data_IF_696128392765
#
_entry.id   IF_696128392765
#
_cell.length_a   1.000
_cell.length_b   1.000
_cell.length_c   1.000
_cell.angle_alpha   90.00
_cell.angle_beta   90.00
_cell.angle_gamma   90.00
#
_symmetry.space_group_name_H-M   'P 1'
#
loop_
_entity.id
_entity.type
_entity.pdbx_description
1 polymer ?
#
# COMPACT_ATOMS: atom_id res chain seq x y z
N UNK A 1 4.36 30.56 24.30
CA UNK A 1 3.32 29.52 23.52
C UNK A 1 3.37 28.39 22.94
N UNK A 2 4.90 27.40 23.60
CA UNK A 2 5.74 26.57 23.27
C UNK A 2 5.38 25.29 24.07
N UNK A 3 4.24 24.63 23.92
CA UNK A 3 4.52 23.71 24.69
C UNK A 3 3.56 22.66 24.62
N UNK A 4 2.95 21.62 23.75
CA UNK A 4 1.24 21.18 24.07
C UNK A 4 1.60 19.83 23.18
N UNK A 5 2.82 19.72 22.65
CA UNK A 5 2.29 18.74 21.20
C UNK A 5 3.69 17.28 21.73
N UNK A 6 3.77 17.58 22.75
CA UNK A 6 5.17 16.44 23.67
C UNK A 6 4.32 15.29 24.16
N UNK A 7 3.13 14.71 24.13
CA UNK A 7 2.47 13.94 25.03
C UNK A 7 1.43 13.26 24.66
N UNK A 8 1.69 12.10 23.12
CA UNK A 8 0.64 11.06 23.38
C UNK A 8 1.91 9.65 23.13
N UNK A 9 2.94 9.60 23.04
CA UNK A 9 4.14 8.29 22.58
C UNK A 9 4.37 7.80 23.94
N UNK A 10 4.08 8.20 24.96
CA UNK A 10 4.73 7.83 26.08
C UNK A 10 3.47 7.82 27.28
N UNK A 11 2.90 6.65 27.76
CA UNK A 11 2.60 6.10 28.70
C UNK A 11 1.43 4.61 28.70
N UNK A 12 2.17 3.83 28.83
CA UNK A 12 1.42 2.76 29.17
C UNK A 12 2.73 1.67 29.56
N UNK A 13 3.85 2.01 30.58
CA UNK A 13 4.12 0.88 31.36
C UNK A 13 3.59 0.90 32.60
N UNK A 14 2.51 0.66 33.47
CA UNK A 14 2.90 0.70 34.79
C UNK A 14 1.58 -0.23 35.25
N UNK A 15 2.25 -1.20 36.01
CA UNK A 15 1.60 -1.88 37.06
C UNK A 15 0.26 -2.74 37.07
N UNK A 16 0.19 -3.99 36.80
CA UNK A 16 -0.58 -4.72 37.36
C UNK A 16 -0.87 -4.84 39.27
N UNK A 17 -1.90 -4.77 39.62
CA UNK A 17 -1.89 -5.93 40.72
C UNK A 17 -2.33 -7.56 40.56
N UNK A 18 -1.51 -8.12 41.44
CA UNK A 18 -2.37 -9.31 41.46
C UNK A 18 -3.56 -9.87 42.02
N UNK A 19 -4.53 -10.65 41.54
CA UNK A 19 -5.31 -11.57 42.11
C UNK A 19 -6.97 -11.28 41.45
N UNK A 20 -7.40 -12.28 40.85
CA UNK A 20 -9.05 -12.45 40.88
C UNK A 20 -8.53 -13.61 40.25
N UNK A 21 -8.75 -15.05 40.11
CA UNK A 21 -8.72 -15.96 39.24
C UNK A 21 -10.54 -15.80 38.88
N UNK A 22 -11.20 -15.20 37.56
CA UNK A 22 -12.17 -16.00 37.44
C UNK A 22 -12.14 -17.06 36.03
N UNK A 23 -12.29 -18.03 36.40
CA UNK A 23 -12.71 -19.41 35.51
C UNK A 23 -13.60 -19.10 34.03
N UNK A 24 -13.01 -18.68 33.06
CA UNK A 24 -13.26 -18.54 31.80
C UNK A 24 -13.47 -19.87 31.09
N UNK A 25 -14.23 -20.02 30.98
CA UNK A 25 -14.54 -21.73 29.97
C UNK A 25 -14.19 -20.96 28.29
N UNK A 26 -12.84 -21.59 28.43
CA UNK A 26 -12.44 -21.27 26.93
C UNK A 26 -12.86 -22.59 26.12
N UNK A 27 -14.29 -22.56 25.39
CA UNK A 27 -14.19 -23.46 23.98
C UNK A 27 -13.18 -22.88 22.72
N UNK A 28 -12.35 -23.07 22.85
CA UNK A 28 -11.35 -22.65 22.14
C UNK A 28 -11.16 -23.49 20.86
N UNK A 29 -11.71 -23.65 19.80
CA UNK A 29 -11.72 -24.16 18.72
C UNK A 29 -10.17 -23.99 17.98
N UNK A 30 -9.41 -24.90 19.01
CA UNK A 30 -7.84 -24.90 18.28
C UNK A 30 -7.89 -25.74 17.37
N UNK A 31 -7.81 -24.94 16.03
CA UNK A 31 -7.87 -25.83 14.96
C UNK A 31 -6.13 -26.83 14.72
N UNK A 32 -6.55 -28.04 14.83
CA UNK A 32 -5.12 -28.74 15.55
C UNK A 32 -4.19 -28.23 14.79
N UNK A 33 -2.76 -28.17 14.52
CA UNK A 33 -1.86 -27.80 13.69
C UNK A 33 -1.60 -29.38 12.86
N UNK A 34 -2.35 -29.48 11.96
CA UNK A 34 -1.80 -30.32 11.05
C UNK A 34 -0.41 -30.55 10.49
N UNK A 35 -0.05 -31.68 10.68
CA UNK A 35 1.63 -32.34 10.02
C UNK A 35 2.57 -30.82 9.79
N UNK A 36 3.38 -31.07 10.71
CA UNK A 36 4.47 -30.18 10.52
C UNK A 36 5.26 -30.06 8.50
N UNK A 37 4.25 -29.35 7.75
CA UNK A 37 4.90 -28.82 6.78
C UNK A 37 6.17 -27.76 7.02
N UNK A 38 7.03 -28.03 6.58
CA UNK A 38 8.93 -27.22 6.47
C UNK A 38 8.29 -26.18 5.88
N UNK A 39 7.85 -24.96 7.03
CA UNK A 39 8.06 -23.84 6.35
C UNK A 39 8.53 -23.33 4.86
N UNK A 40 7.92 -22.89 4.09
CA UNK A 40 8.71 -22.55 2.88
C UNK A 40 9.44 -21.65 2.58
N UNK A 41 11.09 -21.79 2.12
CA UNK A 41 12.28 -21.12 2.06
C UNK A 41 12.76 -20.61 1.12
N UNK A 42 13.31 -19.51 1.15
CA UNK A 42 13.76 -18.52 0.06
C UNK A 42 15.64 -18.02 0.04
N UNK A 43 16.01 -17.96 -0.73
CA UNK A 43 17.09 -17.32 -0.57
C UNK A 43 17.06 -15.97 -0.83
N UNK A 44 18.46 -14.92 -1.08
CA UNK A 44 18.02 -13.63 -1.31
C UNK A 44 19.37 -13.27 -2.24
N UNK A 45 18.89 -12.46 -3.22
CA UNK A 45 20.52 -12.04 -3.81
C UNK A 45 20.25 -10.25 -3.81
N UNK A 46 21.15 -9.87 -3.50
CA UNK A 46 21.42 -8.72 -3.55
C UNK A 46 21.19 -7.92 -4.84
N UNK A 47 20.55 -7.44 -5.15
CA UNK A 47 20.06 -6.21 -6.49
C UNK A 47 20.67 -5.21 -6.50
N UNK A 48 20.27 -4.36 -5.59
CA UNK A 48 21.08 -3.09 -5.16
C UNK A 48 21.42 -2.63 -3.51
N UNK A 49 21.85 -1.34 -3.32
CA UNK A 49 21.97 -0.82 -2.16
C UNK A 49 22.63 0.48 -2.10
N UNK A 50 22.82 0.99 -1.04
CA UNK A 50 22.72 2.21 -1.16
C UNK A 50 21.99 3.75 -1.59
N UNK A 51 20.17 3.29 -1.27
CA UNK A 51 19.38 3.48 -1.59
C UNK A 51 18.69 4.27 -0.37
N UNK A 52 17.72 5.40 -0.81
CA UNK A 52 16.93 6.21 0.16
C UNK A 52 16.06 5.76 0.50
N UNK A 53 14.80 5.04 1.37
CA UNK A 53 13.74 4.58 1.49
C UNK A 53 13.15 4.86 0.28
N UNK A 54 13.25 3.24 -0.79
CA UNK A 54 12.74 2.86 -1.41
C UNK A 54 11.05 2.16 -1.28
N UNK A 55 10.42 3.08 -2.37
CA UNK A 55 8.80 2.81 -2.36
C UNK A 55 8.14 1.84 -2.77
N UNK A 56 9.05 1.57 -4.24
CA UNK A 56 8.53 0.49 -5.62
C UNK A 56 9.78 0.50 -6.09
N UNK A 57 9.74 -0.88 -7.00
CA UNK A 57 10.82 -0.81 -7.97
C UNK A 57 9.98 -2.12 -8.93
N UNK A 58 10.11 -1.03 -10.55
CA UNK A 58 9.23 -1.10 -11.31
C UNK A 58 9.58 -1.55 -12.49
N UNK A 59 9.27 -2.27 -13.37
CA UNK A 59 9.95 -2.45 -14.74
C UNK A 59 8.62 -1.79 -15.51
N UNK A 60 9.94 -1.26 -16.85
CA UNK A 60 8.99 -0.32 -17.91
C UNK A 60 8.72 -1.62 -19.25
N UNK A 61 9.03 -2.40 -18.76
CA UNK A 61 8.95 -3.87 -20.14
C UNK A 61 9.55 -3.82 -21.25
N UNK A 62 10.94 -2.87 -21.43
CA UNK A 62 12.07 -2.74 -22.11
C UNK A 62 13.39 -3.27 -21.47
N UNK A 63 13.21 -4.50 -20.16
CA UNK A 63 14.32 -5.00 -19.17
C UNK A 63 15.17 -3.98 -18.29
N UNK A 64 14.63 -2.35 -18.12
CA UNK A 64 15.39 -1.73 -17.16
C UNK A 64 14.07 -1.64 -16.00
N UNK A 65 14.75 -1.49 -14.86
CA UNK A 65 13.71 -1.20 -13.42
C UNK A 65 14.36 0.05 -13.10
N UNK A 66 12.64 0.91 -12.46
CA UNK A 66 13.17 2.18 -11.55
C UNK A 66 12.72 2.13 -10.62
N UNK A 67 13.22 2.59 -9.91
CA UNK A 67 13.72 2.48 -7.80
C UNK A 67 12.70 3.73 -7.57
N UNK A 68 11.81 3.69 -6.94
CA UNK A 68 11.17 4.66 -6.60
C UNK A 68 11.41 5.19 -5.16
N UNK A 69 12.35 6.26 -4.83
CA UNK A 69 12.50 6.80 -3.69
C UNK A 69 11.81 8.00 -3.02
N UNK A 70 11.38 7.39 -1.43
CA UNK A 70 10.16 8.28 -1.01
C UNK A 70 10.95 10.02 -0.96
N UNK A 71 12.41 10.19 -1.29
CA UNK A 71 12.54 11.37 -1.45
C UNK A 71 12.42 12.29 -2.52
N UNK A 72 11.84 11.31 -3.62
CA UNK A 72 11.28 11.78 -4.88
C UNK A 72 12.31 11.98 -5.78
N UNK A 73 13.41 11.11 -5.69
CA UNK A 73 13.71 10.53 -6.76
C UNK A 73 13.28 9.40 -7.27
N UNK A 74 13.13 8.86 -8.62
CA UNK A 74 13.28 7.92 -9.53
C UNK A 74 14.65 7.44 -10.28
N UNK A 75 15.51 6.34 -9.93
CA UNK A 75 16.89 5.90 -10.36
C UNK A 75 16.77 4.72 -11.38
N UNK A 76 17.07 4.99 -12.14
CA UNK A 76 17.20 3.74 -13.33
C UNK A 76 18.62 2.38 -12.81
N UNK A 77 17.85 1.28 -13.04
CA UNK A 77 18.94 0.20 -13.48
C UNK A 77 18.53 -0.39 -14.55
N UNK A 78 19.49 -0.57 -15.54
CA UNK A 78 19.84 -1.04 -17.09
C UNK A 78 20.05 -2.40 -16.65
N UNK A 79 19.42 -3.18 -17.74
CA UNK A 79 19.41 -4.36 -18.10
C UNK A 79 20.44 -5.54 -17.39
N UNK A 80 21.77 -4.90 -17.19
CA UNK A 80 23.03 -5.25 -17.19
C UNK A 80 23.06 -5.45 -15.49
N UNK A 81 22.24 -4.39 -14.96
CA UNK A 81 22.24 -4.51 -13.38
C UNK A 81 22.43 -3.07 -12.68
N UNK A 82 23.63 -2.45 -13.83
CA UNK A 82 24.26 -1.09 -13.57
C UNK A 82 23.14 0.17 -13.03
N UNK A 83 22.73 1.21 -12.12
CA UNK A 83 22.52 2.00 -11.61
C UNK A 83 22.83 2.86 -12.33
N UNK A 84 22.27 3.75 -12.97
CA UNK A 84 22.46 5.34 -13.70
C UNK A 84 22.74 6.37 -12.15
N UNK A 85 24.10 7.16 -12.59
CA UNK A 85 24.19 8.12 -11.63
C UNK A 85 23.63 9.20 -11.39
N UNK A 86 22.77 9.44 -12.28
CA UNK A 86 21.71 10.62 -12.57
C UNK A 86 20.18 9.41 -12.66
N UNK A 87 19.21 10.50 -11.89
CA UNK A 87 18.69 10.13 -11.54
C UNK A 87 17.27 10.76 -13.06
N UNK A 88 16.38 9.44 -13.03
CA UNK A 88 15.57 9.40 -14.37
C UNK A 88 14.48 10.81 -14.23
N UNK A 89 14.05 10.79 -12.84
CA UNK A 89 13.03 11.90 -12.10
C UNK A 89 13.09 12.60 -10.68
N UNK A 90 13.57 13.74 -10.65
CA UNK A 90 13.48 14.66 -9.66
C UNK A 90 12.48 15.35 -9.33
N UNK A 91 11.39 15.02 -8.43
CA UNK A 91 10.46 16.21 -7.96
C UNK A 91 10.07 16.62 -6.77
N UNK A 92 11.49 16.26 -5.77
CA UNK A 92 11.71 16.83 -4.65
C UNK A 92 11.61 18.11 -4.33
N UNK A 93 11.90 19.14 -5.08
CA UNK A 93 11.49 20.40 -4.92
C UNK A 93 9.93 21.19 -5.30
N UNK A 94 8.90 19.92 -5.87
CA UNK A 94 7.69 20.09 -5.94
C UNK A 94 6.95 19.43 -5.12
N UNK A 95 7.61 18.54 -3.61
CA UNK A 95 6.65 17.74 -2.55
C UNK A 95 7.22 18.58 -1.41
N UNK A 96 6.12 18.75 -0.75
CA UNK A 96 5.94 19.12 0.96
C UNK A 96 7.51 18.35 1.39
N UNK A 97 8.28 19.10 2.54
CA UNK A 97 9.00 18.79 2.91
C UNK A 97 8.67 17.11 3.81
N UNK A 98 9.51 16.66 4.23
CA UNK A 98 9.40 15.20 4.66
C UNK A 98 10.28 14.92 5.91
N UNK A 99 10.04 14.20 6.82
CA UNK A 99 10.39 14.01 8.00
C UNK A 99 11.57 12.62 7.67
N UNK A 100 12.97 13.13 8.30
CA UNK A 100 13.71 11.90 8.11
C UNK A 100 13.51 10.92 8.81
N UNK A 101 12.70 11.03 10.08
CA UNK A 101 12.66 10.15 11.51
C UNK A 101 11.24 8.87 10.77
N UNK A 102 10.36 9.29 10.47
CA UNK A 102 8.75 8.85 9.98
C UNK A 102 8.30 9.86 8.85
N UNK A 103 7.63 8.95 7.95
CA UNK A 103 6.57 9.95 7.07
C UNK A 103 5.88 8.93 6.14
N UNK A 104 4.59 9.39 5.78
CA UNK A 104 4.20 8.61 4.59
C UNK A 104 3.87 9.72 3.88
N UNK A 105 4.49 10.84 3.46
CA UNK A 105 4.04 11.47 2.87
C UNK A 105 5.44 11.15 1.67
N UNK A 106 5.19 11.78 0.59
CA UNK A 106 6.68 11.96 -0.11
C UNK A 106 6.29 11.21 -2.02
N UNK A 107 7.19 10.86 -2.49
CA UNK A 107 6.95 10.66 -3.90
C UNK A 107 6.65 8.71 -3.52
N UNK A 108 5.25 8.43 -3.81
CA UNK A 108 4.82 7.20 -3.27
C UNK A 108 4.65 6.40 -4.42
N UNK A 109 4.59 6.57 -5.82
CA UNK A 109 4.39 5.64 -6.39
C UNK A 109 4.61 6.20 -8.27
N UNK A 110 4.80 4.85 -8.66
CA UNK A 110 5.23 5.28 -10.20
C UNK A 110 4.61 4.28 -10.86
N UNK A 111 3.48 4.80 -11.89
CA UNK A 111 3.08 3.39 -13.22
C UNK A 111 3.86 3.84 -14.52
N UNK A 112 4.21 3.12 -15.44
CA UNK A 112 4.26 3.59 -16.78
C UNK A 112 2.74 3.19 -17.62
N UNK A 113 2.49 3.96 -18.39
CA UNK A 113 1.45 3.17 -19.30
C UNK A 113 1.61 2.10 -19.96
N UNK A 114 0.52 1.56 -20.36
CA UNK A 114 0.66 -0.15 -21.01
C UNK A 114 1.54 0.00 -22.73
N UNK A 115 1.56 1.31 -23.31
CA UNK A 115 2.35 1.61 -24.53
C UNK A 115 3.61 2.45 -23.99
N UNK A 116 4.14 2.17 -22.63
CA UNK A 116 5.09 3.18 -22.70
C UNK A 116 6.00 3.33 -23.72
N UNK A 117 6.82 2.32 -24.24
CA UNK A 117 7.46 1.93 -25.17
C UNK A 117 7.29 2.94 -26.49
N UNK A 118 6.14 3.15 -26.82
CA UNK A 118 5.40 4.05 -27.72
C UNK A 118 4.99 5.40 -27.41
N UNK A 119 4.96 5.70 -26.36
CA UNK A 119 3.80 6.68 -25.98
C UNK A 119 5.34 7.61 -24.91
N UNK A 120 5.83 7.26 -24.41
CA UNK A 120 6.87 7.55 -23.27
C UNK A 120 5.84 8.18 -22.27
N UNK A 121 5.00 7.82 -21.65
CA UNK A 121 4.12 7.96 -20.70
C UNK A 121 4.39 7.86 -19.22
N UNK A 122 4.29 8.09 -18.36
CA UNK A 122 4.33 7.40 -16.98
C UNK A 122 3.45 8.57 -15.93
N UNK A 123 3.19 7.75 -15.02
CA UNK A 123 2.65 8.47 -14.03
C UNK A 123 2.59 8.19 -12.66
N UNK A 124 2.65 9.62 -11.74
CA UNK A 124 3.29 9.39 -10.45
C UNK A 124 2.15 9.57 -9.65
N UNK A 125 2.33 9.09 -7.89
CA UNK A 125 1.73 9.92 -7.26
C UNK A 125 2.84 10.52 -6.42
N UNK A 126 2.44 11.87 -5.69
CA UNK A 126 3.45 12.50 -4.65
C UNK A 126 2.32 13.25 -3.57
N UNK A 127 2.94 13.68 -2.47
CA UNK A 127 2.58 14.58 -1.27
C UNK A 127 2.89 15.91 -2.01
N UNK A 128 2.22 17.06 -2.75
CA UNK A 128 2.08 18.43 -2.82
C UNK A 128 2.33 19.45 -1.59
N UNK A 129 2.51 20.39 -1.83
CA UNK A 129 1.59 21.40 -0.64
C UNK A 129 0.39 21.87 -0.82
N UNK A 130 -0.24 21.88 0.37
CA UNK A 130 -1.24 22.23 0.22
C UNK A 130 -2.09 23.31 -0.81
N UNK A 131 -2.65 22.93 -1.81
CA UNK A 131 -2.95 23.80 -3.05
C UNK A 131 -3.97 25.58 -2.32
N UNK A 132 -3.95 26.71 -3.27
CA UNK A 132 -5.09 27.80 -2.59
C UNK A 132 -6.15 27.41 -2.01
N UNK A 133 -6.75 26.40 -2.90
CA UNK A 133 -8.21 25.95 -2.26
C UNK A 133 -8.38 24.97 -1.02
N UNK A 134 -7.26 24.48 -0.92
CA UNK A 134 -7.26 23.42 0.11
C UNK A 134 -8.06 24.32 1.41
N UNK A 135 -8.35 23.90 2.55
CA UNK A 135 -9.13 23.82 3.70
C UNK A 135 -8.11 24.28 4.72
N UNK A 136 -8.00 25.16 5.20
CA UNK A 136 -6.94 25.89 6.59
C UNK A 136 -6.80 24.53 6.80
N UNK A 137 -5.10 24.69 7.42
CA UNK A 137 -5.10 23.56 8.65
C UNK A 137 -4.55 22.38 8.27
N UNK A 138 -5.24 21.61 7.07
CA UNK A 138 -4.66 20.81 6.26
C UNK A 138 -3.26 20.63 5.63
N UNK A 139 -2.41 19.19 5.57
CA UNK A 139 -1.47 18.70 5.42
C UNK A 139 -0.81 18.99 4.16
N UNK A 140 -1.50 18.58 3.67
CA UNK A 140 -0.56 18.56 1.78
C UNK A 140 -1.38 18.12 1.14
N UNK A 141 -1.43 18.06 -0.57
CA UNK A 141 -2.09 17.85 -1.38
C UNK A 141 -1.57 16.49 -2.38
N UNK A 142 -1.98 15.42 -1.96
CA UNK A 142 -1.57 14.16 -2.93
C UNK A 142 -2.04 14.34 -4.20
N UNK A 143 -1.23 14.44 -5.50
CA UNK A 143 -1.06 14.60 -6.52
C UNK A 143 -1.00 12.92 -7.79
N UNK A 144 -2.05 13.18 -8.54
CA UNK A 144 -1.66 11.71 -9.47
C UNK A 144 -1.22 12.30 -11.09
N UNK A 145 -0.27 12.60 -11.34
CA UNK A 145 0.22 13.40 -12.51
C UNK A 145 0.66 12.51 -13.31
N UNK A 146 0.66 12.94 -14.78
CA UNK A 146 1.39 12.02 -15.71
C UNK A 146 2.21 13.23 -16.00
N UNK A 147 3.78 12.14 -16.98
CA UNK A 147 4.75 13.10 -17.29
C UNK A 147 4.99 12.35 -18.36
N UNK A 148 5.92 12.77 -19.20
CA UNK A 148 6.64 12.03 -20.54
C UNK A 148 7.97 11.98 -20.43
N UNK A 149 8.41 11.02 -20.93
CA UNK A 149 10.15 10.91 -20.86
C UNK A 149 10.53 11.86 -22.50
N UNK A 150 11.71 12.51 -21.66
CA UNK A 150 12.43 13.24 -22.76
C UNK A 150 13.10 13.08 -24.06
N UNK A 151 12.49 13.51 -25.19
CA UNK A 151 12.98 13.23 -26.49
C UNK A 151 14.25 12.86 -26.98
N UNK A 152 15.06 13.55 -26.11
CA UNK A 152 16.76 13.82 -26.34
C UNK A 152 17.17 12.72 -25.59
N UNK A 153 16.50 12.19 -24.40
CA UNK A 153 17.42 10.86 -23.43
C UNK A 153 16.33 10.23 -22.69
N UNK A 154 15.90 9.16 -23.20
CA UNK A 154 15.22 8.02 -22.95
C UNK A 154 15.59 7.83 -21.58
N UNK A 155 16.41 7.92 -21.07
CA UNK A 155 16.76 7.70 -19.59
C UNK A 155 16.73 8.93 -18.45
N UNK A 156 15.64 10.16 -19.06
CA UNK A 156 15.14 11.22 -18.52
C UNK A 156 13.97 11.46 -18.77
N UNK A 157 13.14 12.52 -17.68
CA UNK A 157 11.83 12.41 -17.89
C UNK A 157 11.83 14.11 -18.09
N UNK A 158 11.41 14.35 -19.13
CA UNK A 158 10.79 16.11 -19.29
C UNK A 158 9.95 16.66 -18.20
N UNK A 159 10.50 17.12 -17.54
CA UNK A 159 9.89 17.67 -16.12
C UNK A 159 8.80 19.02 -16.24
N UNK A 160 8.96 19.54 -17.62
CA UNK A 160 7.99 20.49 -17.83
C UNK A 160 6.78 19.77 -18.71
N UNK A 161 6.85 18.94 -18.82
CA UNK A 161 5.51 17.83 -19.11
C UNK A 161 4.61 17.59 -18.55
N UNK A 162 4.61 17.62 -17.10
CA UNK A 162 3.63 17.89 -15.79
C UNK A 162 1.93 17.90 -16.26
N UNK A 163 1.41 16.91 -16.69
CA UNK A 163 -0.01 17.25 -16.76
C UNK A 163 -0.80 16.29 -15.15
N UNK A 164 -1.54 17.57 -14.59
CA UNK A 164 -1.95 17.10 -12.72
C UNK A 164 -3.01 16.36 -13.37
N UNK A 165 -3.83 15.21 -13.03
CA UNK A 165 -4.90 14.61 -13.41
C UNK A 165 -5.70 14.46 -12.19
N UNK A 166 -5.59 13.85 -10.71
CA UNK A 166 -5.99 14.63 -9.58
C UNK A 166 -5.46 14.96 -8.42
N UNK A 167 -6.10 16.00 -7.90
CA UNK A 167 -5.99 16.63 -6.91
C UNK A 167 -6.25 15.77 -5.50
N UNK A 168 -5.96 15.45 -4.57
CA UNK A 168 -6.39 15.32 -2.92
C UNK A 168 -6.10 15.76 -1.96
N UNK A 169 -6.83 16.59 -1.84
CA UNK A 169 -6.52 17.50 -0.17
C UNK A 169 -6.65 16.68 0.92
N UNK A 170 -5.51 16.43 1.44
CA UNK A 170 -5.23 15.84 3.27
C UNK A 170 -5.26 16.37 4.33
N UNK A 171 -6.09 16.22 5.16
CA UNK A 171 -6.51 16.61 6.62
C UNK A 171 -5.04 16.21 7.26
N UNK A 172 -4.84 15.32 7.23
CA UNK A 172 -3.54 14.82 7.86
C UNK A 172 -1.81 14.44 6.80
N UNK A 173 -0.91 14.11 7.66
CA UNK A 173 0.22 13.49 6.71
C UNK A 173 0.54 12.20 6.52
N UNK A 174 -0.63 11.08 7.43
CA UNK A 174 -0.40 9.84 7.13
C UNK A 174 -1.70 9.09 6.64
N UNK A 175 -1.56 8.06 6.06
CA UNK A 175 -2.89 7.30 4.89
C UNK A 175 -3.00 8.08 4.01
N UNK A 176 -1.86 8.09 3.61
CA UNK A 176 -1.97 8.64 1.46
C UNK A 176 -2.30 7.70 0.77
N UNK A 177 -2.19 6.54 1.51
CA UNK A 177 -2.28 5.00 0.24
C UNK A 177 -1.12 4.82 -0.43
N UNK A 178 -0.76 4.59 -1.90
CA UNK A 178 0.03 4.21 -2.41
C UNK A 178 0.10 3.71 -3.70
N UNK A 179 0.94 2.92 -4.11
CA UNK A 179 1.15 1.86 -5.08
C UNK A 179 -0.46 1.96 -6.60
N UNK A 180 -0.17 3.25 -7.02
CA UNK A 180 -1.06 3.46 -8.22
C UNK A 180 -0.82 2.01 -9.56
N UNK A 181 -1.38 1.97 -10.08
CA UNK A 181 -1.09 1.09 -11.23
C UNK A 181 -2.14 0.82 -12.34
N UNK A 182 -1.84 0.35 -13.71
CA UNK A 182 -2.87 -0.09 -14.88
C UNK A 182 -3.39 -1.58 -14.49
N UNK A 183 -4.98 -1.70 -14.58
CA UNK A 183 -5.16 -2.72 -14.67
C UNK A 183 -5.23 -3.34 -16.28
N UNK A 184 -5.21 -4.46 -16.63
CA UNK A 184 -5.35 -5.42 -17.70
C UNK A 184 -6.12 -4.48 -18.51
N UNK A 185 -7.83 -3.82 -18.09
CA UNK A 185 -7.93 -3.40 -18.94
C UNK A 185 -7.64 -1.80 -19.65
N UNK A 186 -6.12 -1.51 -19.09
CA UNK A 186 -5.81 -0.64 -19.90
C UNK A 186 -5.93 0.92 -19.06
N UNK A 187 -6.83 0.69 -17.71
CA UNK A 187 -7.13 2.24 -16.76
C UNK A 187 -6.17 1.85 -15.96
N UNK A 188 -5.73 3.22 -15.61
CA UNK A 188 -5.04 3.74 -14.14
C UNK A 188 -6.08 2.96 -12.55
N UNK A 189 -5.47 2.74 -12.22
CA UNK A 189 -6.10 2.62 -10.69
C UNK A 189 -5.22 3.08 -9.59
N UNK A 190 -6.00 3.96 -8.81
CA UNK A 190 -5.44 4.79 -7.81
C UNK A 190 -6.23 4.88 -6.07
N UNK A 191 -5.07 4.18 -5.23
CA UNK A 191 -5.52 4.23 -4.08
C UNK A 191 -5.45 5.17 -3.26
N UNK A 192 -6.15 5.46 -2.47
CA UNK A 192 -6.08 6.69 -1.23
C UNK A 192 -6.60 6.22 0.15
N UNK A 193 -6.29 6.62 0.80
CA UNK A 193 -6.41 6.46 2.45
C UNK A 193 -7.55 7.26 2.53
N UNK A 194 -7.86 7.02 4.08
CA UNK A 194 -9.00 7.93 4.39
C UNK A 194 -8.58 9.17 4.76
N UNK A 195 -7.22 9.55 4.87
CA UNK A 195 -7.47 11.06 5.26
C UNK A 195 -6.42 11.56 6.32
N UNK A 196 -5.91 10.18 7.38
CA UNK A 196 -4.98 9.98 7.99
C UNK A 196 -6.21 10.41 9.39
N UNK A 197 -5.09 10.60 10.58
CA UNK A 197 -5.04 10.79 12.27
C UNK A 197 -5.13 9.20 12.53
N UNK A 198 -6.17 9.43 13.42
CA UNK A 198 -6.41 7.81 14.00
C UNK A 198 -8.25 7.38 13.33
N UNK A 199 -8.59 6.73 13.99
CA UNK A 199 -10.19 5.96 13.73
C UNK A 199 -11.04 6.74 13.18
N UNK A 200 -10.59 7.21 11.58
CA UNK A 200 -11.32 8.08 10.83
C UNK A 200 -12.09 9.11 11.55
N UNK A 201 -11.54 9.76 12.14
CA UNK A 201 -12.27 10.97 12.88
C UNK A 201 -11.54 12.00 12.93
N UNK A 202 -12.43 13.18 13.18
CA UNK A 202 -12.00 14.38 13.63
C UNK A 202 -11.82 15.44 12.42
N UNK A 203 -10.90 16.88 12.11
CA UNK A 203 -10.69 17.38 11.02
C UNK A 203 -10.60 16.63 10.17
N UNK A 204 -11.51 17.07 8.54
CA UNK A 204 -11.45 16.53 7.20
C UNK A 204 -12.11 15.12 7.40
N UNK A 205 -12.62 14.51 8.56
CA UNK A 205 -12.95 12.98 8.51
C UNK A 205 -14.78 13.34 8.37
N UNK A 206 -15.43 12.88 7.72
CA UNK A 206 -17.22 12.59 7.82
C UNK A 206 -17.49 11.78 9.44
N UNK A 207 -19.08 12.24 9.54
CA UNK A 207 -18.99 11.77 10.48
C UNK A 207 -19.42 9.74 10.95
N UNK A 208 -19.67 9.48 9.61
CA UNK A 208 -19.70 8.04 8.96
C UNK A 208 -17.96 7.63 9.11
N UNK A 209 -16.98 8.20 8.84
CA UNK A 209 -15.35 8.11 8.49
C UNK A 209 -15.93 8.54 6.92
N UNK A 210 -14.81 8.34 6.79
CA UNK A 210 -14.46 8.50 5.09
C UNK A 210 -14.34 7.72 4.23
N UNK A 211 -13.62 6.32 4.96
CA UNK A 211 -13.95 5.19 4.04
C UNK A 211 -15.47 4.86 3.54
N UNK A 212 -16.25 5.28 4.32
CA UNK A 212 -17.73 4.85 4.03
C UNK A 212 -18.43 6.37 3.29
N UNK A 213 -18.21 7.95 2.99
CA UNK A 213 -18.68 8.33 2.50
C UNK A 213 -17.82 8.85 0.54
N UNK A 214 -19.01 8.60 0.28
CA UNK A 214 -19.08 8.83 -1.45
C UNK A 214 -18.60 10.14 -1.85
N UNK A 215 -19.04 10.76 -0.98
CA UNK A 215 -18.84 12.59 -1.92
C UNK A 215 -16.97 12.48 -1.53
N UNK A 216 -15.96 11.80 -1.34
CA UNK A 216 -14.90 12.28 -1.11
C UNK A 216 -13.86 11.15 -1.81
N UNK A 217 -12.42 11.34 -2.09
CA UNK A 217 -11.80 9.98 -2.68
C UNK A 217 -11.24 9.55 -1.96
N UNK A 218 -11.08 9.96 -0.70
CA UNK A 218 -10.19 9.27 0.63
C UNK A 218 -11.24 7.97 0.75
N UNK A 219 -10.59 7.20 1.37
CA UNK A 219 -10.39 5.60 1.54
C UNK A 219 -11.52 5.20 0.19
N UNK A 220 -10.85 5.27 -0.77
CA UNK A 220 -11.04 4.41 -1.93
C UNK A 220 -9.77 4.16 -2.88
N UNK A 221 -10.41 2.97 -3.86
CA UNK A 221 -9.63 2.68 -5.33
C UNK A 221 -10.44 3.80 -5.98
N UNK A 222 -9.88 4.48 -7.08
CA UNK A 222 -10.49 5.08 -8.23
C UNK A 222 -9.76 4.07 -9.38
N UNK A 223 -10.25 4.62 -10.15
CA UNK A 223 -10.48 4.18 -11.89
C UNK A 223 -10.91 4.65 -12.89
N UNK A 224 -9.68 5.87 -13.41
CA UNK A 224 -9.98 6.45 -14.70
C UNK A 224 -9.32 5.90 -15.85
N UNK A 225 -9.65 6.76 -16.99
CA UNK A 225 -9.21 6.82 -18.13
C UNK A 225 -8.60 7.87 -18.80
N UNK A 226 -6.91 7.42 -19.27
CA UNK A 226 -5.79 8.89 -18.66
C UNK A 226 -5.77 8.54 -20.18
N UNK A 227 -6.36 7.99 -21.56
CA UNK A 227 -6.48 8.39 -22.97
C UNK A 227 -7.47 9.41 -23.34
N UNK A 228 -8.51 9.26 -22.58
CA UNK A 228 -9.37 10.20 -23.01
C UNK A 228 -9.97 10.62 -21.93
N UNK A 229 -10.89 12.38 -22.52
CA UNK A 229 -11.05 13.09 -21.38
C UNK A 229 -12.82 13.34 -21.58
N UNK A 230 -13.44 13.33 -20.50
CA UNK A 230 -14.41 13.89 -20.43
C UNK A 230 -15.02 15.55 -19.97
N UNK A 231 -15.47 15.93 -20.63
CA UNK A 231 -16.34 17.37 -20.39
C UNK A 231 -15.51 17.66 -19.03
N UNK A 232 -14.47 18.88 -18.92
CA UNK A 232 -14.11 19.18 -17.93
C UNK A 232 -13.17 18.69 -16.86
N UNK A 233 -12.68 17.28 -17.47
CA UNK A 233 -11.80 16.44 -16.30
C UNK A 233 -10.29 16.36 -17.45
N UNK A 234 -9.42 16.06 -17.17
CA UNK A 234 -7.98 15.84 -17.69
C UNK A 234 -7.77 14.37 -17.62
N UNK A 235 -8.86 13.63 -17.99
CA UNK A 235 -8.97 12.00 -17.62
C UNK A 235 -10.87 12.04 -17.90
N UNK A 236 -10.64 10.86 -18.57
CA UNK A 236 -12.00 10.08 -18.56
C UNK A 236 -12.43 9.13 -17.71
N UNK A 237 -14.30 9.09 -17.92
CA UNK A 237 -14.26 8.19 -16.93
C UNK A 237 -15.07 6.99 -17.46
N UNK A 238 -14.37 6.05 -17.00
CA UNK A 238 -14.62 4.39 -18.03
C UNK A 238 -16.23 3.88 -18.15
N UNK A 239 -16.99 3.78 -18.87
CA UNK A 239 -18.16 3.42 -18.63
C UNK A 239 -18.87 2.46 -18.21
N UNK A 240 -18.18 1.67 -17.81
CA UNK A 240 -18.69 0.14 -16.79
C UNK A 240 -17.79 0.57 -15.19
N UNK A 241 -17.51 1.94 -15.11
CA UNK A 241 -17.34 2.41 -13.48
C UNK A 241 -18.63 2.27 -12.63
N UNK A 242 -18.61 1.47 -11.81
CA UNK A 242 -19.65 1.15 -10.90
C UNK A 242 -20.83 2.25 -10.34
N UNK A 243 -19.86 3.49 -10.28
CA UNK A 243 -20.91 4.60 -9.83
C UNK A 243 -21.10 5.51 -10.57
N UNK A 244 -20.83 5.40 -11.90
CA UNK A 244 -20.66 6.21 -13.14
C UNK A 244 -22.17 7.13 -13.43
N UNK A 245 -23.24 6.67 -12.82
CA UNK A 245 -24.48 6.95 -13.20
C UNK A 245 -25.31 7.09 -12.21
N UNK A 246 -24.62 7.13 -10.59
CA UNK A 246 -24.94 7.63 -9.51
C UNK A 246 -25.06 8.88 -8.97
N UNK A 247 -25.78 9.56 -9.21
CA UNK A 247 -25.87 11.22 -8.61
C UNK A 247 -25.23 11.16 -6.89
N UNK A 248 -25.28 10.10 -6.29
CA UNK A 248 -24.82 10.37 -4.82
C UNK A 248 -23.50 9.71 -4.70
N UNK A 249 -22.58 9.51 -5.71
CA UNK A 249 -21.56 8.98 -5.71
C UNK A 249 -20.33 9.35 -6.70
N UNK A 250 -19.45 9.52 -6.34
CA UNK A 250 -17.72 10.56 -7.46
C UNK A 250 -18.12 9.05 -7.97
N UNK A 251 -18.08 9.49 -9.48
CA UNK A 251 -18.01 8.62 -10.82
C UNK A 251 -16.79 7.54 -10.87
N UNK A 252 -15.40 8.03 -10.20
CA UNK A 252 -14.38 8.00 -10.63
C UNK A 252 -14.17 6.63 -9.60
N UNK A 253 -14.75 6.72 -8.50
CA UNK A 253 -15.01 5.09 -7.70
C UNK A 253 -15.34 3.95 -7.86
N UNK A 254 -13.69 2.83 -7.46
CA UNK A 254 -14.05 1.35 -8.11
C UNK A 254 -14.22 0.90 -7.05
N UNK A 255 -14.10 1.71 -5.90
CA UNK A 255 -14.36 0.37 -4.52
C UNK A 255 -14.11 1.41 -3.50
N UNK A 256 -14.61 1.11 -2.52
CA UNK A 256 -14.96 1.79 -0.90
C UNK A 256 -14.26 1.03 0.45
N UNK A 257 -14.40 1.81 1.53
CA UNK A 257 -13.94 1.25 2.44
C UNK A 257 -12.69 0.77 3.26
N UNK A 258 -12.13 1.52 2.71
CA UNK A 258 -10.80 1.31 2.69
C UNK A 258 -9.67 2.41 4.02
N UNK A 259 -8.74 1.81 4.92
CA UNK A 259 -8.61 2.69 5.79
C UNK A 259 -7.25 3.36 5.20
N UNK A 260 -5.95 2.38 4.74
CA UNK A 260 -4.65 3.26 4.10
C UNK A 260 -4.25 2.05 3.37
N UNK A 261 -4.43 1.84 2.18
CA UNK A 261 -4.26 0.75 0.87
C UNK A 261 -3.16 1.37 0.09
N UNK A 262 -1.81 0.48 1.43
CA UNK A 262 -0.83 1.32 0.95
C UNK A 262 0.23 0.36 -0.09
N UNK A 263 -0.31 -0.29 -0.59
CA UNK A 263 0.01 -1.16 -1.94
C UNK A 263 -1.17 -2.34 -2.70
N UNK A 264 -0.91 -1.80 -4.22
CA UNK A 264 -2.04 -2.84 -4.77
C UNK A 264 -1.23 -3.38 -6.14
N UNK A 265 -1.66 -4.86 -6.17
CA UNK A 265 -0.85 -5.51 -6.90
C UNK A 265 -2.00 -5.92 -8.37
N UNK A 266 -1.71 -6.24 -9.14
CA UNK A 266 -2.73 -7.29 -10.22
C UNK A 266 -1.97 -8.51 -10.49
N UNK A 267 -2.54 -9.30 -10.55
CA UNK A 267 -2.35 -10.65 -10.86
C UNK A 267 -1.45 -10.39 -12.40
N UNK A 268 -1.04 -11.18 -12.73
CA UNK A 268 -0.28 -11.42 -14.14
C UNK A 268 -0.49 -12.16 -14.57
N UNK A 269 -1.31 -13.38 -14.28
CA UNK A 269 -1.66 -15.08 -14.42
C UNK A 269 -3.49 -14.56 -14.00
N UNK A 270 -3.92 -15.70 -14.03
CA UNK A 270 -5.72 -16.37 -13.75
C UNK A 270 -6.46 -15.49 -13.93
N UNK A 271 -6.99 -15.11 -13.46
CA UNK A 271 -8.20 -14.02 -13.38
C UNK A 271 -7.89 -12.50 -13.71
N UNK A 272 -6.82 -12.19 -13.32
CA UNK A 272 -5.90 -10.57 -13.37
C UNK A 272 -6.63 -10.35 -12.22
N UNK A 273 -6.71 -10.68 -10.87
CA UNK A 273 -7.35 -9.85 -9.87
C UNK A 273 -6.93 -8.74 -8.90
N UNK A 274 -7.20 -8.04 -8.60
CA UNK A 274 -6.72 -7.13 -7.93
C UNK A 274 -6.55 -7.22 -6.51
N UNK A 275 -5.54 -7.23 -5.93
CA UNK A 275 -5.02 -7.29 -4.58
C UNK A 275 -5.08 -6.45 -3.92
N UNK A 276 -5.16 -5.33 -2.67
CA UNK A 276 -4.74 -4.46 -1.78
C UNK A 276 -4.76 -5.02 -0.83
N UNK A 277 -3.29 -4.49 -0.01
CA UNK A 277 -2.64 -4.13 1.07
C UNK A 277 -3.19 -3.53 1.70
N UNK A 278 -4.65 -3.26 3.22
CA UNK A 278 -4.95 -2.30 3.63
C UNK A 278 -4.28 -2.39 5.16
N UNK A 279 -3.75 -1.10 5.34
CA UNK A 279 -3.06 -0.98 6.54
C UNK A 279 -4.20 -0.83 8.11
N UNK A 280 -4.33 -1.61 9.02
CA UNK A 280 -5.46 -1.58 9.88
C UNK A 280 -5.15 -0.03 10.82
N UNK A 281 -5.99 -0.56 12.17
CA UNK A 281 -5.75 0.73 12.73
C UNK A 281 -5.23 0.21 14.46
N UNK A 282 -5.98 -0.77 14.93
CA UNK A 282 -5.22 -1.04 16.27
C UNK A 282 -4.81 -2.66 16.13
N UNK A 283 -5.68 -3.54 15.93
CA UNK A 283 -5.85 -4.53 15.81
C UNK A 283 -5.43 -5.99 14.76
N UNK A 284 -5.64 -5.30 13.48
CA UNK A 284 -5.86 -6.46 12.45
C UNK A 284 -5.41 -5.70 10.98
N UNK A 285 -4.48 -6.22 10.34
CA UNK A 285 -4.21 -5.88 9.28
C UNK A 285 -4.81 -6.76 8.03
N UNK A 286 -5.06 -6.24 7.00
CA UNK A 286 -5.63 -7.34 6.00
C UNK A 286 -4.94 -7.39 4.36
N UNK A 287 -5.82 -8.10 3.53
CA UNK A 287 -5.48 -7.91 2.30
C UNK A 287 -6.43 -8.15 1.52
N UNK A 288 -7.19 -7.64 0.59
CA UNK A 288 -8.63 -7.63 0.10
C UNK A 288 -8.28 -8.05 -1.45
N UNK A 289 -9.22 -8.97 -1.89
CA UNK A 289 -9.26 -9.05 -3.11
C UNK A 289 -10.59 -7.93 -3.85
N UNK A 290 -9.88 -7.00 -4.47
CA UNK A 290 -11.31 -6.12 -4.88
C UNK A 290 -11.87 -6.51 -6.18
N UNK A 291 -13.19 -6.31 -6.49
CA UNK A 291 -13.26 -6.16 -6.94
C UNK A 291 -15.18 -4.81 -7.35
N UNK A 292 -15.13 -5.04 -8.41
CA UNK A 292 -16.35 -3.79 -9.03
C UNK A 292 -17.03 -2.95 -8.07
N UNK A 293 -17.19 -1.93 -7.65
CA UNK A 293 -18.20 -1.70 -6.41
C UNK A 293 -17.75 -2.16 -5.11
N UNK A 294 -17.34 -2.78 -4.67
CA UNK A 294 -16.88 -3.48 -3.60
C UNK A 294 -16.90 -2.32 -2.57
N UNK A 295 -17.71 -2.81 -1.07
CA UNK A 295 -17.05 -2.29 0.18
C UNK A 295 -17.02 -2.65 1.06
N UNK A 296 -15.21 -2.49 1.58
CA UNK A 296 -14.13 -3.61 1.95
C UNK A 296 -14.06 -2.98 3.86
N UNK A 297 -15.52 -2.51 4.03
CA UNK A 297 -15.75 -2.37 5.62
C UNK A 297 -15.60 -0.64 6.31
N UNK A 298 -14.40 -0.64 6.06
CA UNK A 298 -13.90 0.72 7.35
C UNK A 298 -14.65 1.71 7.32
N UNK A 299 -15.12 2.22 8.44
CA UNK A 299 -14.47 1.96 9.64
C UNK A 299 -15.72 1.37 10.25
N UNK A 300 -16.29 0.48 9.91
CA UNK A 300 -17.69 -0.51 10.36
C UNK A 300 -16.52 -1.55 11.03
N UNK A 301 -15.43 -1.99 9.93
CA UNK A 301 -14.84 -3.13 10.18
C UNK A 301 -13.43 -2.86 9.93
N UNK A 302 -12.28 -3.53 10.79
CA UNK A 302 -11.06 -3.94 10.62
C UNK A 302 -10.67 -5.04 10.60
N UNK A 303 -10.51 -5.90 9.24
CA UNK A 303 -10.58 -6.81 8.89
C UNK A 303 -12.14 -7.70 8.82
N UNK A 304 -12.06 -8.73 9.60
CA UNK A 304 -13.56 -9.34 9.78
C UNK A 304 -14.18 -8.48 10.81
N UNK A 305 -13.55 -8.13 11.98
CA UNK A 305 -13.67 -8.09 13.22
C UNK A 305 -14.25 -6.61 12.92
N UNK A 306 -15.52 -6.74 13.94
CA UNK A 306 -16.38 -5.27 14.02
C UNK A 306 -15.30 -3.93 14.76
N UNK A 307 -15.42 -2.77 14.35
CA UNK A 307 -14.75 -1.80 14.67
C UNK A 307 -15.53 -0.29 15.68
N UNK A 308 -14.93 0.04 16.85
CA UNK A 308 -15.72 1.21 17.33
C UNK A 308 -14.40 2.48 17.63
N UNK A 309 -14.48 3.25 17.09
CA UNK A 309 -14.03 4.73 16.97
C UNK A 309 -13.58 5.61 18.43
N UNK A 310 -14.28 4.80 19.35
CA UNK A 310 -14.80 5.12 20.83
C UNK A 310 -13.85 4.52 21.43
N UNK A 311 -13.46 2.96 21.40
CA UNK A 311 -12.61 1.81 21.90
C UNK A 311 -12.06 1.27 21.22
N UNK A 312 -10.82 1.59 19.83
CA UNK A 312 -10.27 1.16 19.02
C UNK A 312 -9.60 -0.02 19.43
N UNK A 313 -9.32 -0.41 20.54
CA UNK A 313 -8.31 -1.19 20.73
C UNK A 313 -9.21 -2.79 21.15
N UNK A 314 -10.53 -2.23 21.28
CA UNK A 314 -11.69 -3.59 21.34
C UNK A 314 -12.74 -4.04 20.51
N UNK A 315 -12.74 -4.71 19.78
CA UNK A 315 -13.17 -5.15 18.42
C UNK A 315 -15.12 -5.04 19.30
N UNK A 316 -15.78 -5.02 19.22
CA UNK A 316 -17.56 -5.07 19.42
C UNK A 316 -17.79 -6.70 19.01
N UNK A 317 -18.82 -6.94 19.49
CA UNK A 317 -19.29 -8.75 19.56
C UNK A 317 -20.54 -8.28 18.31
N UNK A 318 -20.58 -6.90 17.96
CA UNK A 318 -22.04 -6.81 16.26
C UNK A 318 -21.39 -5.58 15.86
N UNK A 319 -21.78 -5.74 14.86
CA UNK A 319 -21.48 -4.33 13.53
C UNK A 319 -22.50 -4.38 12.83
N UNK A 320 -22.89 -3.49 11.95
CA UNK A 320 -23.66 -3.77 10.60
C UNK A 320 -23.14 -4.42 9.84
N UNK A 321 -23.53 -5.20 9.23
CA UNK A 321 -23.39 -6.07 8.28
C UNK A 321 -23.21 -5.90 6.54
N UNK A 322 -23.50 -4.35 6.32
CA UNK A 322 -24.29 -3.50 5.31
C UNK A 322 -23.74 -2.44 5.32
N UNK A 323 -22.69 -1.61 4.30
CA UNK A 323 -22.21 -0.11 4.25
C UNK A 323 -23.67 0.78 4.13
N UNK A 324 -23.81 2.23 4.49
CA UNK A 324 -24.52 3.13 4.53
C UNK A 324 -25.30 2.84 3.56
N UNK A 325 -25.56 2.74 2.33
CA UNK A 325 -26.33 2.54 1.06
C UNK A 325 -26.55 0.78 0.85
N UNK A 326 -26.57 0.04 2.01
CA UNK A 326 -27.13 -0.63 1.60
C UNK A 326 -26.64 -2.31 0.97
N UNK A 327 -25.57 -1.93 0.94
CA UNK A 327 -24.59 -3.13 -0.18
C UNK A 327 -23.76 -3.56 1.23
N UNK A 328 -23.48 -5.06 0.62
CA UNK A 328 -22.99 -6.45 1.99
C UNK A 328 -21.47 -5.51 1.68
N UNK A 329 -20.93 -5.40 2.96
CA UNK A 329 -19.49 -5.09 3.51
C UNK A 329 -19.02 -6.95 2.97
N UNK A 330 -17.64 -6.59 2.05
CA UNK A 330 -16.80 -7.35 1.58
C UNK A 330 -15.58 -8.02 2.79
N UNK A 331 -15.33 -9.11 3.44
CA UNK A 331 -14.13 -9.70 4.19
C UNK A 331 -12.96 -9.75 3.37
N UNK A 332 -11.81 -9.46 3.86
CA UNK A 332 -10.47 -9.98 3.44
C UNK A 332 -10.03 -11.29 2.80
N UNK A 333 -9.19 -11.44 1.75
CA UNK A 333 -9.23 -12.55 1.70
C UNK A 333 -8.05 -13.15 3.00
N UNK A 334 -7.09 -11.97 3.20
CA UNK A 334 -6.30 -12.49 4.23
C UNK A 334 -6.23 -11.49 5.58
N UNK A 335 -6.35 -11.74 6.42
CA UNK A 335 -5.99 -10.72 7.67
C UNK A 335 -4.62 -11.55 9.01
N UNK A 336 -4.32 -10.54 9.73
CA UNK A 336 -3.41 -10.80 11.11
C UNK A 336 -3.00 -10.01 11.89
N UNK A 337 -3.22 -10.70 12.92
CA UNK A 337 -3.51 -9.72 14.36
C UNK A 337 -1.91 -9.12 14.29
N UNK A 338 -2.17 -7.54 15.18
CA UNK A 338 -1.03 -6.84 15.73
C UNK A 338 -0.04 -7.61 16.53
N UNK A 339 -0.31 -8.75 17.16
CA UNK A 339 0.62 -9.97 17.89
C UNK A 339 1.51 -10.43 16.75
N UNK A 340 1.61 -10.41 15.61
CA UNK A 340 2.71 -10.99 14.48
C UNK A 340 3.77 -9.61 13.52
N UNK A 341 2.33 -8.56 13.32
CA UNK A 341 3.16 -7.48 12.75
C UNK A 341 2.64 -6.18 12.44
N UNK A 342 3.24 -5.31 12.46
CA UNK A 342 2.24 -3.78 12.76
C UNK A 342 1.94 -3.09 11.43
N UNK A 343 2.03 -3.29 10.20
CA UNK A 343 1.83 -3.14 8.95
C UNK A 343 1.99 -3.76 7.80
N UNK A 344 0.86 -3.91 7.10
CA UNK A 344 0.91 -5.13 5.99
C UNK A 344 2.03 -4.25 4.74
N UNK A 345 2.35 -4.31 4.57
CA UNK A 345 3.53 -3.64 2.92
C UNK A 345 2.74 -4.01 1.21
N UNK A 346 1.50 -4.63 1.29
CA UNK A 346 1.53 -5.45 0.25
C UNK A 346 2.24 -6.66 -0.33
N UNK A 347 2.17 -6.69 -1.80
CA UNK A 347 2.98 -8.51 -2.34
C UNK A 347 2.48 -8.32 -3.61
N UNK A 348 3.09 -9.67 -4.16
CA UNK A 348 2.56 -10.25 -5.69
C UNK A 348 1.93 -11.49 -5.62
N UNK A 349 1.36 -11.79 -6.49
CA UNK A 349 1.21 -13.23 -6.60
C UNK A 349 2.53 -13.55 -7.27
N UNK A 350 3.27 -14.82 -7.25
CA UNK A 350 4.49 -15.36 -7.71
C UNK A 350 4.29 -16.10 -9.36
N UNK A 351 4.55 -15.32 -10.48
CA UNK A 351 4.68 -15.85 -11.67
C UNK A 351 6.20 -16.09 -12.15
N UNK A 352 7.17 -16.42 -11.33
CA UNK A 352 8.32 -16.42 -11.74
C UNK A 352 8.57 -18.12 -12.15
N UNK A 353 9.56 -18.20 -12.71
CA UNK A 353 9.95 -19.80 -12.90
C UNK A 353 11.40 -20.39 -12.12
N UNK A 354 11.89 -19.10 -11.09
CA UNK A 354 12.89 -19.83 -10.24
C UNK A 354 12.38 -20.81 -9.15
N UNK A 355 11.43 -20.71 -8.46
CA UNK A 355 10.95 -20.61 -7.64
C UNK A 355 9.52 -21.63 -7.82
N UNK A 356 9.10 -22.78 -8.46
CA UNK A 356 7.80 -23.15 -9.29
C UNK A 356 6.76 -23.66 -8.20
N UNK A 357 7.71 -24.41 -6.88
CA UNK A 357 7.16 -24.85 -5.89
C UNK A 357 6.15 -23.05 -5.01
N UNK A 358 6.26 -21.97 -5.58
CA UNK A 358 5.67 -21.06 -5.29
C UNK A 358 4.81 -20.30 -6.33
N UNK A 359 4.55 -20.97 -7.59
CA UNK A 359 3.91 -20.43 -8.28
C UNK A 359 2.04 -20.85 -7.93
N UNK A 360 1.56 -19.31 -8.03
CA UNK A 360 0.12 -18.83 -7.25
C UNK A 360 0.41 -18.93 -6.26
N UNK A 361 1.24 -18.65 -5.58
CA UNK A 361 0.63 -18.08 -3.99
C UNK A 361 1.04 -16.66 -3.87
N UNK A 362 0.48 -15.91 -2.92
CA UNK A 362 0.61 -14.58 -3.02
C UNK A 362 1.64 -14.72 -1.82
N UNK A 363 2.67 -13.80 -2.28
CA UNK A 363 4.02 -13.41 -1.02
C UNK A 363 3.70 -11.96 -1.17
N UNK A 364 3.65 -11.76 0.03
CA UNK A 364 3.55 -10.17 1.23
C UNK A 364 4.59 -10.31 2.02
N UNK A 365 4.64 -9.42 2.75
CA UNK A 365 4.97 -8.83 4.03
C UNK A 365 4.67 -8.15 4.97
N UNK A 366 5.32 -8.07 6.29
CA UNK A 366 4.65 -6.91 7.88
C UNK A 366 5.82 -6.33 7.59
N UNK A 367 5.82 -4.92 7.20
CA UNK A 367 6.93 -3.91 7.83
C UNK A 367 7.75 -4.16 9.19
N UNK A 368 7.38 -4.53 9.71
CA UNK A 368 8.35 -4.72 11.08
C UNK A 368 7.22 -5.52 12.17
N UNK A 369 8.04 -6.06 13.05
CA UNK A 369 6.56 -6.65 14.27
C UNK A 369 7.11 -5.75 15.39
N UNK A 370 8.19 -4.61 15.00
CA UNK A 370 8.65 -3.26 16.29
C UNK A 370 8.56 -2.10 15.88
N UNK A 371 7.81 -1.20 15.49
CA UNK A 371 8.52 0.22 15.45
C UNK A 371 9.97 1.05 15.60
N UNK A 372 10.59 0.33 16.87
CA UNK A 372 11.62 1.18 17.17
C UNK A 372 13.10 0.04 16.46
N UNK A 373 12.95 -0.79 15.66
CA UNK A 373 13.80 -2.02 15.10
C UNK A 373 13.12 -2.48 13.94
N UNK A 374 14.34 -2.75 12.83
CA UNK A 374 13.81 -3.15 11.94
C UNK A 374 13.55 -4.96 11.79
N UNK A 375 12.56 -5.51 11.43
CA UNK A 375 12.14 -6.73 12.17
C UNK A 375 11.15 -7.77 10.98
N UNK A 376 11.06 -7.43 10.24
CA UNK A 376 10.40 -7.46 9.37
C UNK A 376 10.25 -8.70 8.56
N UNK A 377 8.92 -9.09 8.96
CA UNK A 377 8.19 -11.08 8.34
C UNK A 377 7.73 -11.17 6.46
N UNK A 378 8.55 -11.72 6.08
CA UNK A 378 7.92 -12.21 4.80
C UNK A 378 7.05 -13.47 5.78
N UNK A 379 5.45 -13.54 4.49
CA UNK A 379 4.84 -14.49 4.72
C UNK A 379 4.20 -15.00 2.98
N UNK A 380 3.92 -15.57 3.04
CA UNK A 380 3.23 -16.64 1.86
C UNK A 380 1.96 -17.11 2.15
N UNK A 381 0.82 -16.57 1.06
CA UNK A 381 -0.46 -16.97 1.87
C UNK A 381 -0.75 -18.45 0.37
N UNK A 382 -1.48 -18.94 0.11
CA UNK A 382 -2.69 -20.10 -0.35
C UNK A 382 -3.71 -19.69 -0.75
N UNK A 383 -4.23 -19.09 -2.14
CA UNK A 383 -5.32 -18.91 -2.64
C UNK A 383 -6.20 -19.96 -1.98
N UNK A 384 -7.39 -19.59 -2.08
CA UNK A 384 -8.89 -20.19 -1.62
C UNK A 384 -9.99 -19.87 -2.20
N UNK A 385 -10.84 -20.73 -2.31
CA UNK A 385 -11.92 -20.38 -3.05
C UNK A 385 -13.10 -19.50 -2.06
N UNK A 386 -12.98 -19.96 -0.85
CA UNK A 386 -13.98 -19.72 0.19
C UNK A 386 -13.22 -19.06 1.42
N UNK A 387 -13.74 -18.02 2.01
CA UNK A 387 -12.99 -17.60 3.48
C UNK A 387 -11.78 -16.89 3.35
N UNK A 388 -10.66 -16.98 4.42
CA UNK A 388 -9.53 -16.20 4.82
C UNK A 388 -8.60 -17.46 3.66
N UNK A 389 -8.15 -16.68 3.25
CA UNK A 389 -6.65 -17.80 2.80
C UNK A 389 -5.49 -18.03 4.13
N UNK A 390 -5.10 -19.33 4.07
CA UNK A 390 -4.05 -19.87 4.96
C UNK A 390 -2.83 -19.19 4.78
N UNK A 391 -2.42 -18.66 5.63
CA UNK A 391 -1.17 -17.64 5.22
C UNK A 391 0.31 -18.28 5.94
N UNK A 392 1.47 -18.11 6.07
CA UNK A 392 2.45 -18.54 6.88
C UNK A 392 3.66 -17.75 6.54
N UNK A 393 5.30 -17.91 7.65
CA UNK A 393 6.37 -16.89 7.27
C UNK A 393 7.03 -17.65 6.28
N UNK A 394 7.25 -17.12 5.49
CA UNK A 394 8.12 -17.44 4.47
C UNK A 394 9.62 -17.43 4.92
N UNK A 395 10.78 -18.48 5.14
CA UNK A 395 11.70 -18.31 5.83
C UNK A 395 12.65 -17.82 4.97
N UNK A 396 13.60 -16.69 5.14
CA UNK A 396 15.11 -16.72 4.64
C UNK A 396 15.94 -17.34 4.96
N UNK A 397 16.26 -18.16 4.01
CA UNK A 397 17.66 -18.98 4.11
C UNK A 397 19.38 -18.38 4.99
N UNK A 398 19.76 -18.81 5.82
CA UNK A 398 20.76 -18.38 6.31
C UNK A 398 20.55 -17.38 7.05
N UNK A 399 19.71 -16.55 7.26
CA UNK A 399 19.26 -15.33 8.44
C UNK A 399 18.69 -15.82 9.29
N UNK A 400 19.25 -14.77 10.58
CA UNK A 400 18.80 -14.73 11.96
C UNK A 400 17.55 -14.61 12.16
N UNK A 401 17.02 -15.96 12.68
CA UNK A 401 15.49 -16.25 12.79
C UNK A 401 14.81 -16.84 11.80
N UNK A 402 15.52 -16.43 11.00
CA UNK A 402 14.73 -16.42 8.96
C UNK A 402 14.26 -15.35 8.34
N UNK A 403 14.58 -13.97 9.03
CA UNK A 403 13.90 -12.94 8.72
C UNK A 403 14.53 -12.40 8.05
N UNK A 404 14.39 -11.02 7.44
CA UNK A 404 15.32 -10.27 6.86
C UNK A 404 16.18 -9.67 7.36
N UNK A 405 15.68 -8.77 8.81
CA UNK A 405 16.24 -8.25 10.17
C UNK A 405 16.12 -7.12 9.44
N UNK A 406 15.44 -6.24 8.94
CA UNK A 406 15.32 -4.89 8.56
C UNK A 406 13.97 -4.83 8.02
N UNK A 407 13.35 -3.05 7.96
CA UNK A 407 12.04 -2.74 7.41
C UNK A 407 12.08 -3.36 6.17
N UNK A 408 10.52 -4.36 5.84
CA UNK A 408 10.26 -4.18 4.77
C UNK A 408 9.44 -3.46 3.66
N UNK A 409 9.65 -2.12 3.40
CA UNK A 409 9.34 -1.10 2.57
C UNK A 409 8.45 -1.57 1.38
N UNK A 410 8.00 -2.41 0.70
CA UNK A 410 7.49 -2.91 -0.27
C UNK A 410 8.26 -3.96 -1.08
N UNK A 411 7.58 -3.98 -2.04
CA UNK A 411 7.92 -5.28 -3.11
C UNK A 411 8.35 -4.48 -4.60
N UNK A 412 8.46 -5.45 -5.36
CA UNK A 412 8.48 -5.39 -6.78
C UNK A 412 8.55 -6.37 -7.51
N UNK A 413 7.94 -6.18 -9.08
CA UNK A 413 8.02 -7.64 -9.99
C UNK A 413 8.67 -7.72 -11.06
N UNK A 414 9.16 -8.22 -11.87
CA UNK A 414 9.71 -8.09 -13.07
C UNK A 414 9.23 -8.72 -14.23
N UNK A 415 9.67 -8.73 -15.34
CA UNK A 415 8.80 -8.65 -16.21
C UNK A 415 8.32 -10.72 -16.67
N UNK A 416 9.39 -11.20 -15.84
CA UNK A 416 9.49 -12.82 -15.96
C UNK A 416 8.71 -13.02 -14.74
N UNK A 417 8.07 -12.06 -14.08
CA UNK A 417 7.56 -12.65 -12.49
C UNK A 417 8.23 -13.11 -11.29
N UNK A 418 9.21 -12.57 -11.72
CA UNK A 418 10.13 -12.72 -9.92
C UNK A 418 10.22 -11.57 -9.26
N UNK A 419 10.17 -11.67 -8.09
CA UNK A 419 9.64 -10.83 -6.67
C UNK A 419 10.78 -10.09 -6.46
N UNK A 420 10.94 -8.93 -6.03
CA UNK A 420 12.11 -8.55 -5.20
C UNK A 420 11.25 -7.33 -4.01
N UNK A 421 12.21 -7.56 -3.25
CA UNK A 421 12.04 -7.03 -1.91
C UNK A 421 12.72 -5.74 -1.38
N UNK A 422 12.06 -4.51 -1.04
CA UNK A 422 12.62 -3.42 -0.60
C UNK A 422 12.41 -3.49 0.63
N UNK A 423 13.86 -2.83 1.25
CA UNK A 423 14.43 -3.23 2.77
C UNK A 423 15.20 -1.81 3.05
N UNK A 424 14.97 -1.34 4.36
CA UNK A 424 15.88 -0.27 4.94
C UNK A 424 15.87 -0.99 6.36
N UNK A 425 17.25 -0.34 6.88
CA UNK A 425 17.77 -0.40 8.22
C UNK A 425 16.94 0.66 8.84
N UNK A 426 16.23 1.91 8.44
CA UNK A 426 15.82 2.79 8.91
C UNK A 426 14.62 3.16 9.03
N UNK A 427 13.49 3.24 9.36
CA UNK A 427 12.32 3.35 9.56
C UNK A 427 11.70 4.46 8.79
N UNK A 428 12.65 5.32 8.38
CA UNK A 428 12.10 7.06 7.82
C UNK A 428 13.29 7.18 6.43
N UNK A 429 13.11 7.95 5.59
CA UNK A 429 14.09 8.64 4.46
C UNK A 429 15.21 9.35 4.98
N UNK A 430 15.99 8.76 6.10
CA UNK A 430 17.60 9.36 6.65
C UNK A 430 18.37 9.14 5.94
N UNK A 431 18.83 7.77 5.89
CA UNK A 431 20.34 7.36 4.72
C UNK A 431 20.01 6.68 4.08
N UNK A 432 21.46 6.46 3.49
CA UNK A 432 21.73 5.49 2.38
C UNK A 432 21.72 3.60 2.85
N UNK A 433 20.38 3.47 3.58
CA UNK A 433 20.95 2.07 4.32
C UNK A 433 19.85 0.74 3.57
N UNK A 434 18.84 1.73 2.53
CA UNK A 434 18.53 0.69 1.78
C UNK A 434 18.26 -0.23 0.80
N UNK A 435 18.46 -1.38 0.63
CA UNK A 435 18.67 -2.34 -0.83
C UNK A 435 17.22 -2.78 -1.25
N UNK A 436 17.83 -3.54 -2.00
CA UNK A 436 16.85 -4.69 -2.69
C UNK A 436 17.18 -5.97 -3.18
N UNK A 437 16.47 -6.75 -2.77
CA UNK A 437 16.98 -8.25 -2.57
C UNK A 437 15.68 -8.28 -3.88
N UNK A 438 16.15 -9.28 -4.40
CA UNK A 438 15.49 -10.69 -5.40
C UNK A 438 15.34 -11.56 -4.66
N UNK A 439 14.23 -12.37 -4.44
CA UNK A 439 13.77 -13.64 -3.84
C UNK A 439 14.30 -14.56 -5.07
N UNK A 440 15.27 -16.10 -4.25
CA UNK A 440 15.82 -16.64 -5.24
C UNK A 440 15.35 -18.06 -4.37
N UNK A 441 15.70 -19.44 -4.81
CA UNK A 441 15.51 -20.63 -4.51
C UNK A 441 16.59 -20.54 -3.02
N UNK A 442 16.57 -21.49 -2.20
CA UNK A 442 17.33 -21.19 -0.66
C UNK A 442 18.88 -21.75 -0.85
#
# INVERSE_FOLDING_TARGET
>A
MIDKFRLIIMAMILLLPAGLSADIDTTDRTVEAGESSLKPVVGLELIAEGLVAPMGFVSAGDGRMFIVEQTGLIRVMQADGTILKEPFFDIGGRMVPISSRYDERGLLSLSFHPQFSENGRLFVMYSAPPRESAPEGWDCTNRISEFRVSQEDPDKVDMSSEKVLIEVDKPQGNHNGGGIAFGPDGYLYIPLGDGGGADDTGMGHAPEGNGQNTQTFLGKILRIDVDHQDDGLPYGIPSDNPFREDEDTLPEIWALGFRNPWAMSFDRGGEHDLFVSDAGQDLWEEVDLVVRGGNYGWRIREGTHCFDPQSPAESPSSCPEKGPRGEPLIDPVIEYGHNLGTVVVGGYIYRGTAMPELEGEYIFADWSNDFGKGNGTLLVATPSAEGLWMWEELVVAGRPGGRIGAFIRGFGQDDEGEIYVLTSSEMGPANETAKIFKLIPP
#
